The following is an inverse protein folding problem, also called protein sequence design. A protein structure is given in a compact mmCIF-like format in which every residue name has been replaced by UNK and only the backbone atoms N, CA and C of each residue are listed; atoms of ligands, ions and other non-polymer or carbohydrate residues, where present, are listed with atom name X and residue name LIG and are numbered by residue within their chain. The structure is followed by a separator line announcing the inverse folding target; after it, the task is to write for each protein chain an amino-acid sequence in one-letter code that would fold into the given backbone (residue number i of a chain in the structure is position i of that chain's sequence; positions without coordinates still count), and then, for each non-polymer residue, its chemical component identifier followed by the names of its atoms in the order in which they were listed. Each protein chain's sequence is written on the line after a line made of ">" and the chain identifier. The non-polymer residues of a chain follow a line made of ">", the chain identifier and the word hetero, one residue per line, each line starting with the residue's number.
data_IF_429954877804
#
_entry.id   IF_429954877804
#
_cell.length_a   1.000
_cell.length_b   1.000
_cell.length_c   1.000
_cell.angle_alpha   90.00
_cell.angle_beta   90.00
_cell.angle_gamma   90.00
#
_symmetry.space_group_name_H-M   'P 1'
#
loop_
_entity.id
_entity.type
_entity.pdbx_description
1 polymer ?
#
# COMPACT_ATOMS: atom_id res chain seq x y z
N UNK A 1 -2.81 -37.37 43.86
CA UNK A 1 -3.18 -37.47 42.93
C UNK A 1 -5.23 -36.67 42.90
N UNK A 2 -5.72 -37.45 43.58
CA UNK A 2 -7.57 -36.64 42.91
C UNK A 2 -7.68 -35.36 43.84
N UNK A 3 -6.55 -34.34 44.92
CA UNK A 3 -7.02 -33.28 44.60
C UNK A 3 -6.25 -32.18 43.71
N UNK A 4 -5.71 -32.67 42.83
CA UNK A 4 -4.57 -32.23 41.78
C UNK A 4 -5.46 -32.50 40.49
N UNK A 5 -6.36 -33.35 40.17
CA UNK A 5 -7.40 -33.63 39.49
C UNK A 5 -8.36 -32.34 39.41
N UNK A 6 -9.04 -32.59 40.60
CA UNK A 6 -10.26 -32.04 40.56
C UNK A 6 -10.14 -30.54 40.68
N UNK A 7 -8.61 -29.68 41.22
CA UNK A 7 -8.36 -28.95 40.95
C UNK A 7 -7.79 -28.30 39.63
N UNK A 8 -7.24 -29.13 38.43
CA UNK A 8 -7.37 -29.04 37.27
C UNK A 8 -8.81 -28.86 36.71
N UNK A 9 -9.81 -29.68 36.90
CA UNK A 9 -10.64 -29.85 36.06
C UNK A 9 -11.69 -28.42 36.51
N UNK A 10 -11.49 -27.76 38.01
CA UNK A 10 -12.31 -26.77 38.45
C UNK A 10 -11.62 -25.38 37.71
N UNK A 11 -10.31 -25.48 37.26
CA UNK A 11 -9.12 -24.40 37.01
C UNK A 11 -10.04 -24.19 34.87
N UNK A 12 -10.62 -25.27 34.61
CA UNK A 12 -10.65 -25.11 32.73
C UNK A 12 -12.28 -25.34 32.52
N UNK A 13 -12.58 -24.28 31.63
CA UNK A 13 -13.73 -23.58 31.25
C UNK A 13 -14.67 -25.06 30.51
N UNK A 14 -16.22 -24.75 31.06
CA UNK A 14 -17.08 -25.46 30.63
C UNK A 14 -16.95 -25.88 29.25
N UNK A 15 -16.80 -25.78 27.98
CA UNK A 15 -16.08 -25.89 27.21
C UNK A 15 -15.72 -27.18 26.45
N UNK A 16 -14.37 -27.15 27.98
CA UNK A 16 -12.96 -28.44 27.83
C UNK A 16 -13.44 -29.45 28.75
N UNK A 17 -14.07 -29.34 30.19
CA UNK A 17 -14.37 -29.76 31.09
C UNK A 17 -15.02 -31.16 30.10
N UNK A 18 -15.58 -31.55 29.39
CA UNK A 18 -16.33 -33.02 29.01
C UNK A 18 -14.87 -33.53 27.72
N UNK A 19 -14.03 -32.78 27.85
CA UNK A 19 -13.25 -33.27 26.90
C UNK A 19 -12.05 -34.26 27.36
N UNK A 20 -12.00 -34.05 28.55
CA UNK A 20 -11.13 -34.48 29.46
C UNK A 20 -11.32 -35.10 30.55
N UNK A 21 -12.77 -35.17 31.03
CA UNK A 21 -13.84 -36.00 32.27
C UNK A 21 -13.82 -37.24 32.56
N UNK A 22 -12.87 -37.71 30.71
CA UNK A 22 -12.82 -39.59 30.80
C UNK A 22 -11.81 -39.92 31.27
N UNK A 23 -10.59 -39.05 31.43
CA UNK A 23 -9.42 -39.21 31.99
C UNK A 23 -9.72 -39.64 33.39
N UNK A 24 -8.42 -40.79 33.98
CA UNK A 24 -8.54 -41.49 35.49
C UNK A 24 -7.62 -40.96 36.10
N UNK A 25 -6.78 -39.92 35.80
CA UNK A 25 -5.33 -39.05 36.86
C UNK A 25 -5.03 -37.45 35.78
N UNK A 26 -5.04 -36.79 37.25
CA UNK A 26 -4.35 -35.58 37.00
C UNK A 26 -3.44 -35.19 35.93
N UNK A 27 -2.41 -36.50 35.66
CA UNK A 27 -1.39 -36.34 34.82
C UNK A 27 -2.28 -36.46 32.97
N UNK A 28 -3.18 -37.49 32.91
CA UNK A 28 -4.01 -37.66 31.92
C UNK A 28 -4.49 -36.65 31.40
N UNK A 29 -5.32 -35.73 32.43
CA UNK A 29 -5.96 -34.52 31.84
C UNK A 29 -5.33 -33.68 31.42
N UNK A 30 -4.09 -33.03 32.58
CA UNK A 30 -2.90 -32.09 31.72
C UNK A 30 -2.53 -32.76 30.55
N UNK A 31 -2.51 -33.84 30.30
CA UNK A 31 -1.42 -34.14 28.94
C UNK A 31 -2.45 -33.80 27.77
N UNK A 32 -4.04 -34.62 28.00
CA UNK A 32 -4.98 -34.02 27.06
C UNK A 32 -5.22 -32.41 27.28
N UNK A 33 -5.46 -31.84 27.69
CA UNK A 33 -5.60 -30.12 27.80
C UNK A 33 -4.27 -29.66 26.98
N UNK A 34 -3.36 -29.77 27.48
CA UNK A 34 -1.73 -29.78 27.20
C UNK A 34 -1.99 -29.81 25.61
N UNK A 35 -2.27 -31.06 24.94
CA UNK A 35 -2.13 -31.38 23.52
C UNK A 35 -3.44 -30.80 22.61
N UNK A 36 -4.69 -30.53 23.31
CA UNK A 36 -5.56 -30.01 22.68
C UNK A 36 -5.89 -28.06 22.62
N UNK A 37 -4.66 -27.68 23.42
CA UNK A 37 -4.55 -26.42 23.33
C UNK A 37 -3.25 -25.78 22.52
N UNK A 38 -2.18 -26.93 22.78
CA UNK A 38 -0.60 -26.84 21.81
C UNK A 38 -1.37 -27.30 20.43
N UNK A 39 -1.89 -28.10 19.89
CA UNK A 39 -2.95 -27.83 18.41
C UNK A 39 -3.68 -26.46 18.16
N UNK A 40 -4.59 -26.08 19.32
CA UNK A 40 -5.14 -24.94 18.65
C UNK A 40 -4.19 -24.07 18.66
N UNK A 41 -3.03 -23.77 19.71
CA UNK A 41 -2.30 -22.29 19.49
C UNK A 41 -1.14 -23.04 18.18
N UNK A 42 -0.85 -24.28 17.69
CA UNK A 42 -0.02 -24.62 16.51
C UNK A 42 -0.70 -24.13 15.03
N UNK A 43 -2.23 -24.50 15.20
CA UNK A 43 -3.04 -24.24 14.33
C UNK A 43 -3.29 -22.42 13.92
N UNK A 44 -3.36 -21.92 15.24
CA UNK A 44 -3.78 -20.48 14.93
C UNK A 44 -2.30 -19.53 14.86
N UNK A 45 -1.00 -19.66 15.23
CA UNK A 45 -0.11 -19.50 15.14
C UNK A 45 0.33 -19.35 12.77
N UNK A 46 0.12 -20.84 12.93
CA UNK A 46 0.05 -21.04 10.95
C UNK A 46 -0.77 -20.20 10.33
N UNK A 47 -2.51 -19.98 11.04
CA UNK A 47 -3.09 -18.62 10.40
C UNK A 47 -2.35 -17.54 10.51
N UNK A 48 -2.09 -16.98 11.91
CA UNK A 48 -1.49 -16.03 11.46
C UNK A 48 -0.12 -15.68 10.51
N UNK A 49 0.76 -16.41 10.75
CA UNK A 49 1.90 -16.62 9.49
C UNK A 49 1.16 -16.52 7.98
N UNK A 50 0.28 -17.52 7.62
CA UNK A 50 -0.34 -17.27 6.10
C UNK A 50 -0.95 -15.52 5.99
N UNK A 51 -1.88 -15.02 7.33
CA UNK A 51 -2.28 -13.80 6.99
C UNK A 51 -1.13 -12.66 6.72
N UNK A 52 0.14 -13.06 7.51
CA UNK A 52 1.00 -12.22 7.20
C UNK A 52 1.87 -11.71 5.71
N UNK A 53 1.81 -12.97 5.14
CA UNK A 53 2.24 -13.13 3.76
C UNK A 53 1.45 -13.25 2.97
N UNK A 54 -0.16 -12.90 3.28
CA UNK A 54 -1.24 -12.99 2.49
C UNK A 54 -1.50 -11.39 2.07
N UNK A 55 -1.00 -10.28 3.33
CA UNK A 55 -1.46 -8.93 2.92
C UNK A 55 -0.68 -8.47 2.16
N UNK A 56 -1.49 -7.23 1.28
CA UNK A 56 -1.16 -6.34 0.11
C UNK A 56 -1.55 -5.27 0.80
N UNK A 57 -0.54 -3.89 0.48
CA UNK A 57 -1.31 -2.51 1.21
C UNK A 57 -2.05 -2.19 0.64
N UNK A 58 -2.21 -2.65 -1.03
CA UNK A 58 -3.38 -2.17 -2.35
C UNK A 58 -3.95 -1.02 -2.14
N UNK A 59 -5.38 -0.67 -1.33
CA UNK A 59 -6.22 -0.02 -0.89
C UNK A 59 -5.91 1.28 0.62
N UNK A 60 -5.12 0.12 1.23
CA UNK A 60 -4.72 1.19 2.59
C UNK A 60 -3.50 1.84 2.64
N UNK A 61 -3.76 3.14 3.28
CA UNK A 61 -2.71 3.92 3.68
C UNK A 61 -1.99 3.01 4.57
N UNK A 62 -0.55 3.06 4.02
CA UNK A 62 0.80 2.71 4.44
C UNK A 62 0.83 2.27 5.97
N UNK A 63 0.24 3.80 6.99
CA UNK A 63 0.28 3.69 8.42
C UNK A 63 -1.06 2.42 8.65
N UNK A 64 -2.08 2.36 7.99
CA UNK A 64 -3.20 1.24 8.48
C UNK A 64 -2.36 -0.20 7.67
N UNK A 65 -1.87 -0.51 6.77
CA UNK A 65 -0.90 -1.49 6.39
C UNK A 65 0.13 -1.95 7.39
N UNK A 66 0.73 -0.56 7.79
CA UNK A 66 1.86 -0.98 9.29
C UNK A 66 1.47 -1.38 10.38
N UNK A 67 -0.20 -0.92 11.02
CA UNK A 67 -0.73 -1.15 11.87
C UNK A 67 -1.10 -2.51 11.95
N UNK A 68 -1.79 -2.64 10.94
CA UNK A 68 -1.96 -3.91 11.10
C UNK A 68 -1.12 -5.08 10.88
N UNK A 69 0.09 -4.88 10.08
CA UNK A 69 0.62 -5.91 10.56
C UNK A 69 1.29 -6.25 11.91
N UNK A 70 1.59 -4.99 12.01
CA UNK A 70 1.99 -5.11 14.26
C UNK A 70 1.06 -6.00 15.15
N UNK A 71 -0.51 -5.46 14.57
CA UNK A 71 -1.04 -6.12 15.54
C UNK A 71 -0.91 -7.51 14.89
N UNK A 72 -0.33 -8.46 14.12
CA UNK A 72 -0.42 -9.62 14.02
C UNK A 72 0.51 -10.65 15.00
N UNK A 73 1.59 -9.26 14.45
CA UNK A 73 3.12 -9.96 14.84
C UNK A 73 2.68 -10.03 16.26
N UNK A 74 2.15 -8.44 17.23
CA UNK A 74 1.66 -8.60 18.45
C UNK A 74 1.23 -9.92 19.11
N UNK A 75 0.15 -10.28 18.51
CA UNK A 75 -0.69 -11.98 18.27
C UNK A 75 0.57 -12.99 18.69
N UNK A 76 0.97 -12.83 17.74
CA UNK A 76 2.65 -14.04 17.55
C UNK A 76 3.30 -14.39 18.48
N UNK A 77 3.66 -12.71 18.85
CA UNK A 77 4.62 -12.57 20.30
C UNK A 77 3.69 -13.15 21.58
N UNK A 78 2.29 -12.81 21.70
CA UNK A 78 1.60 -13.19 22.92
C UNK A 78 1.02 -14.83 22.78
N UNK A 79 1.65 -15.08 21.55
CA UNK A 79 0.87 -16.97 21.61
C UNK A 79 2.69 -17.37 21.91
N UNK A 80 3.95 -16.58 21.60
CA UNK A 80 5.00 -17.22 22.61
C UNK A 80 6.01 -17.92 20.92
N UNK A 81 5.94 -17.04 20.23
CA UNK A 81 6.26 -17.22 18.54
C UNK A 81 6.36 -15.93 18.29
N UNK A 82 7.33 -15.26 18.70
CA UNK A 82 7.30 -13.63 17.87
C UNK A 82 8.72 -13.94 16.92
N UNK A 83 8.16 -13.43 15.44
CA UNK A 83 8.97 -13.29 14.51
C UNK A 83 10.35 -12.92 14.40
N UNK A 84 11.15 -13.43 13.59
CA UNK A 84 12.75 -12.73 13.84
C UNK A 84 13.14 -11.45 13.37
N UNK A 85 13.77 -10.30 13.18
CA UNK A 85 14.03 -9.37 12.84
C UNK A 85 13.89 -9.29 10.80
N UNK A 86 14.40 -10.88 10.45
CA UNK A 86 14.37 -10.79 9.24
C UNK A 86 13.06 -11.66 8.74
N UNK A 87 12.07 -12.09 9.69
CA UNK A 87 10.55 -12.34 9.02
C UNK A 87 10.63 -10.79 9.31
N UNK A 88 9.99 -9.99 9.91
CA UNK A 88 9.37 -8.71 9.65
C UNK A 88 9.75 -8.28 8.78
N UNK A 89 11.42 -8.17 8.59
CA UNK A 89 11.60 -7.32 6.66
C UNK A 89 10.89 -7.70 5.98
N UNK A 90 10.68 -9.11 5.66
CA UNK A 90 10.19 -9.60 4.98
C UNK A 90 8.68 -9.74 4.56
N UNK A 91 8.01 -9.48 5.82
CA UNK A 91 6.33 -9.21 5.82
C UNK A 91 6.24 -7.71 6.00
N UNK A 92 6.76 -6.86 6.21
CA UNK A 92 6.81 -5.78 6.34
C UNK A 92 6.82 -5.39 4.66
N UNK A 93 7.96 -5.90 4.08
CA UNK A 93 7.83 -5.16 2.28
C UNK A 93 7.21 -5.80 1.31
N UNK A 94 6.90 -7.13 1.62
CA UNK A 94 6.41 -7.91 0.29
C UNK A 94 5.21 -7.13 0.30
N UNK A 95 4.36 -6.10 0.98
CA UNK A 95 3.17 -5.69 0.24
C UNK A 95 2.93 -4.27 -0.47
N UNK A 96 4.07 -3.55 0.19
CA UNK A 96 4.25 -2.50 0.00
C UNK A 96 4.04 -1.87 -1.69
N UNK A 97 4.56 -2.82 -2.36
CA UNK A 97 4.50 -2.47 -3.78
C UNK A 97 5.87 -1.87 -5.06
N UNK A 98 6.04 -1.36 -5.71
CA UNK A 98 7.55 -1.55 -6.30
C UNK A 98 7.94 0.03 -6.37
N UNK A 99 7.32 0.81 -5.60
CA UNK A 99 7.90 2.37 -5.23
C UNK A 99 8.45 2.36 -4.05
N UNK A 100 8.10 1.43 -3.15
CA UNK A 100 9.20 1.18 -1.66
C UNK A 100 10.39 0.29 -2.35
N UNK A 101 10.69 -0.50 -4.07
CA UNK A 101 11.81 -1.58 -3.78
C UNK A 101 12.79 -0.53 -3.80
N UNK A 102 13.62 0.67 -4.24
CA UNK A 102 15.09 0.76 -3.48
C UNK A 102 15.28 0.76 -1.81
N UNK A 103 14.33 1.22 -1.34
CA UNK A 103 13.98 0.93 -0.18
C UNK A 103 14.36 -0.02 0.47
N UNK A 104 13.78 -1.17 0.42
CA UNK A 104 13.64 -2.53 0.10
C UNK A 104 15.16 -3.34 0.15
N UNK A 105 15.61 -2.86 -0.82
CA UNK A 105 17.06 -3.06 -1.23
C UNK A 105 18.08 -3.27 -0.71
N UNK A 106 17.96 -1.39 -0.33
CA UNK A 106 18.70 -0.93 0.82
C UNK A 106 18.93 -1.59 1.72
N UNK A 107 17.81 -1.65 2.89
CA UNK A 107 17.71 -2.75 3.86
C UNK A 107 18.00 -3.73 3.77
N UNK A 108 18.33 -4.78 2.35
CA UNK A 108 18.69 -6.14 2.54
C UNK A 108 19.70 -5.76 2.45
N UNK A 109 20.51 -5.01 1.67
CA UNK A 109 22.01 -4.93 1.82
C UNK A 109 22.84 -4.71 2.93
N UNK A 110 22.43 -4.02 4.28
CA UNK A 110 22.83 -3.03 5.33
C UNK A 110 23.33 -4.94 6.03
N UNK A 111 24.58 -4.70 6.82
CA UNK A 111 24.98 -5.51 7.54
C UNK A 111 24.38 -5.72 8.71
N UNK A 112 23.64 -4.91 9.25
CA UNK A 112 22.46 -4.98 10.66
C UNK A 112 21.53 -4.91 10.77
N UNK A 113 20.84 -6.03 11.47
CA UNK A 113 19.74 -5.86 11.34
C UNK A 113 19.02 -4.69 12.15
N UNK A 114 17.28 -4.92 11.96
CA UNK A 114 16.62 -3.35 11.98
C UNK A 114 15.36 -3.95 12.91
N UNK A 115 15.33 -3.44 14.27
CA UNK A 115 13.77 -3.60 14.68
C UNK A 115 12.90 -3.21 14.00
N UNK A 116 11.85 -3.58 14.43
CA UNK A 116 10.50 -3.61 13.64
C UNK A 116 9.87 -1.94 13.90
N UNK A 117 10.89 -1.25 14.48
CA UNK A 117 9.85 0.14 14.96
C UNK A 117 11.02 0.80 14.09
N UNK A 118 12.48 0.61 14.01
CA UNK A 118 12.77 1.47 13.19
C UNK A 118 12.61 0.84 11.46
N UNK A 119 12.09 -0.13 11.14
CA UNK A 119 11.76 -0.72 9.90
C UNK A 119 10.77 0.87 9.84
N UNK A 120 9.52 0.61 10.79
CA UNK A 120 8.27 1.14 10.37
C UNK A 120 8.32 2.80 10.19
N UNK A 121 9.47 2.93 10.78
CA UNK A 121 10.07 4.67 10.42
C UNK A 121 10.57 5.04 9.39
N UNK A 122 11.24 4.09 8.92
CA UNK A 122 11.95 4.47 7.60
C UNK A 122 10.80 4.11 6.16
N UNK A 123 9.89 3.06 6.61
CA UNK A 123 8.81 3.10 5.48
C UNK A 123 8.33 4.36 5.35
N UNK A 124 7.47 5.23 7.06
CA UNK A 124 7.04 5.88 6.86
C UNK A 124 7.74 7.04 6.37
N UNK A 125 9.03 7.36 6.84
CA UNK A 125 10.10 7.99 5.85
C UNK A 125 10.24 8.45 4.48
N UNK A 126 9.93 7.18 3.88
CA UNK A 126 9.83 6.70 2.59
C UNK A 126 8.56 7.16 1.44
N UNK A 127 7.90 6.98 2.46
CA UNK A 127 6.73 7.47 2.21
C UNK A 127 6.09 9.13 1.91
N UNK A 128 6.88 9.96 2.82
CA UNK A 128 7.07 11.15 2.50
C UNK A 128 7.91 12.17 1.69
N UNK A 129 9.23 10.98 1.07
CA UNK A 129 9.64 10.86 -0.27
C UNK A 129 8.80 11.25 -1.36
N UNK A 130 8.20 9.91 -1.53
CA UNK A 130 7.18 9.48 -2.68
C UNK A 130 6.34 10.62 -3.10
N UNK A 131 5.18 11.31 -1.76
CA UNK A 131 4.34 12.05 -2.25
C UNK A 131 4.59 12.96 -2.92
N UNK A 132 6.28 13.97 -3.19
CA UNK A 132 6.14 14.75 -4.02
C UNK A 132 6.26 14.29 -5.65
N UNK A 133 6.60 13.16 -5.91
CA UNK A 133 6.44 12.74 -6.97
C UNK A 133 5.56 12.30 -8.02
N UNK A 134 4.57 12.19 -7.36
CA UNK A 134 3.33 11.77 -7.67
C UNK A 134 2.32 13.45 -8.52
N UNK A 135 2.71 14.12 -7.96
CA UNK A 135 2.06 15.06 -8.08
C UNK A 135 2.67 16.13 -9.37
N UNK A 136 4.13 15.46 -10.14
CA UNK A 136 5.20 16.35 -10.88
C UNK A 136 4.69 15.80 -12.00
N UNK A 137 3.82 14.22 -12.16
CA UNK A 137 4.27 13.25 -13.51
C UNK A 137 2.78 13.79 -13.74
N UNK A 138 2.13 14.72 -14.03
CA UNK A 138 1.02 15.37 -14.25
C UNK A 138 1.07 16.48 -15.19
N UNK A 139 1.76 16.99 -15.58
CA UNK A 139 2.43 18.55 -15.76
C UNK A 139 3.54 18.79 -16.30
N UNK A 140 4.05 17.79 -17.63
CA UNK A 140 5.09 18.08 -18.12
C UNK A 140 4.55 18.31 -19.59
N UNK A 141 3.84 19.86 -19.52
CA UNK A 141 3.71 19.95 -20.85
C UNK A 141 5.30 20.44 -22.02
N UNK A 142 5.47 19.98 -23.14
CA UNK A 142 7.20 20.59 -23.02
C UNK A 142 7.54 22.00 -23.20
N UNK A 143 8.60 21.89 -23.36
CA UNK A 143 8.45 24.04 -23.77
C UNK A 143 8.64 24.29 -24.92
N UNK A 144 7.79 24.93 -25.31
CA UNK A 144 7.28 25.42 -26.88
C UNK A 144 7.91 26.38 -26.85
N UNK A 145 9.24 26.64 -27.72
CA UNK A 145 10.03 27.77 -28.16
C UNK A 145 9.43 28.90 -28.96
N UNK A 146 9.11 30.11 -28.85
CA UNK A 146 8.19 30.61 -29.33
C UNK A 146 9.64 31.77 -30.10
N UNK A 147 10.00 31.29 -31.63
CA UNK A 147 11.03 32.23 -32.14
C UNK A 147 10.47 33.66 -32.38
N UNK A 148 10.62 34.60 -32.30
CA UNK A 148 9.91 35.92 -32.59
C UNK A 148 10.94 36.59 -33.14
N UNK A 149 10.87 36.63 -35.24
CA UNK A 149 11.21 37.38 -35.77
C UNK A 149 11.05 38.64 -35.94
N UNK A 150 12.11 38.88 -35.57
CA UNK A 150 12.25 40.82 -35.82
C UNK A 150 12.37 41.09 -37.43
N UNK A 151 11.62 42.09 -37.59
CA UNK A 151 11.42 42.92 -38.96
C UNK A 151 12.68 44.50 -38.65
N UNK A 152 13.05 44.56 -39.68
CA UNK A 152 13.79 45.85 -40.02
C UNK A 152 12.70 46.89 -41.08
N UNK A 153 13.35 48.14 -40.82
CA UNK A 153 11.88 48.95 -41.13
C UNK A 153 12.28 49.88 -43.09
N UNK A 154 11.18 50.00 -43.35
CA UNK A 154 11.05 50.61 -44.73
C UNK A 154 12.04 51.68 -45.15
N UNK A 155 12.04 51.88 -46.23
CA UNK A 155 12.59 52.59 -47.51
C UNK A 155 11.84 52.28 -48.78
N UNK A 156 10.99 53.91 -48.98
CA UNK A 156 10.25 54.46 -50.01
C UNK A 156 10.92 54.48 -51.58
N UNK A 157 10.31 55.18 -52.50
CA UNK A 157 10.33 55.57 -53.60
C UNK A 157 9.01 55.09 -54.62
N UNK A 158 8.35 56.60 -55.52
CA UNK A 158 7.15 56.48 -55.96
C UNK A 158 7.01 56.74 -57.74
N UNK A 159 6.20 56.53 -58.23
CA UNK A 159 5.40 57.25 -59.18
C UNK A 159 4.28 56.74 -60.38
N UNK A 160 3.12 56.86 -60.39
CA UNK A 160 2.55 57.53 -61.89
C UNK A 160 1.91 56.34 -62.83
N UNK A 161 1.12 56.18 -63.47
CA UNK A 161 -0.39 56.83 -63.42
C UNK A 161 -1.01 55.86 -64.55
N UNK A 162 -2.72 56.08 -64.32
CA UNK A 162 -4.06 55.68 -64.47
C UNK A 162 -4.22 55.79 -66.71
N UNK A 163 -5.85 54.98 -66.88
CA UNK A 163 -6.80 54.86 -66.13
C UNK A 163 -7.72 53.72 -66.62
N UNK A 164 -9.28 53.83 -66.25
CA UNK A 164 -10.17 52.88 -66.41
C UNK A 164 -10.78 52.30 -67.57
N UNK A 165 -11.64 51.95 -67.89
CA UNK A 165 -13.34 52.17 -67.31
C UNK A 165 -14.25 50.88 -67.09
N UNK A 166 -15.42 51.23 -66.64
CA UNK A 166 -16.39 49.92 -65.98
C UNK A 166 -17.73 50.59 -67.04
N UNK A 167 -18.68 49.56 -67.14
CA UNK A 167 -19.38 49.21 -65.74
C UNK A 167 -20.64 47.86 -66.52
N UNK A 168 -21.49 47.38 -65.76
CA UNK A 168 -22.48 46.57 -65.93
C UNK A 168 -23.06 46.01 -64.98
N UNK A 169 -23.67 46.39 -63.96
CA UNK A 169 -25.46 46.23 -64.02
C UNK A 169 -25.96 44.31 -64.64
N UNK A 170 -27.10 44.36 -63.54
CA UNK A 170 -27.71 44.64 -62.32
C UNK A 170 -28.13 42.89 -62.16
N UNK A 171 -29.23 43.09 -61.26
CA UNK A 171 -29.57 42.29 -59.87
C UNK A 171 -30.48 41.08 -60.20
N UNK A 172 -31.29 41.21 -58.83
CA UNK A 172 -32.12 40.72 -58.29
C UNK A 172 -31.78 38.99 -57.37
N UNK A 173 -33.43 38.71 -56.81
CA UNK A 173 -34.04 39.15 -55.78
C UNK A 173 -33.86 38.36 -54.60
N UNK A 174 -34.10 38.78 -53.32
CA UNK A 174 -35.45 38.36 -52.14
C UNK A 174 -35.39 37.05 -51.83
N UNK A 175 -35.12 36.85 -50.74
CA UNK A 175 -36.14 35.93 -49.11
C UNK A 175 -37.20 35.88 -49.46
N UNK A 176 -38.21 35.39 -48.41
CA UNK A 176 -38.12 34.54 -46.96
C UNK A 176 -38.94 33.41 -47.24
N UNK A 177 -38.50 32.84 -45.41
CA UNK A 177 -39.67 32.71 -44.25
C UNK A 177 -39.83 31.02 -44.58
N UNK A 178 -39.93 30.74 -43.65
CA UNK A 178 -40.58 29.85 -42.36
C UNK A 178 -41.91 29.39 -42.53
N UNK A 179 -42.30 27.96 -42.18
CA UNK A 179 -42.13 27.53 -40.49
C UNK A 179 -40.88 26.36 -39.87
#
# INVERSE_FOLDING_TARGET
>A
DQLILHAILASLSDSVIPLVSSAKSSHEVWTRHSRLYAKRLTTHMIYLKDKLTMITRDFLSVTDFLVYIKQIIDELTTLGYPPSDADLLIYATRGLGPAYNNLITAMRTRDSMVSLEELFDKILDHETFLIPNEKQNSDSAPPTANIAKHSPPSHHFPKTTFPSPAPGLLPNPSSPIKP
#
